data_IF_773360614116
#
_entry.id   IF_773360614116
#
_cell.length_a   1.000
_cell.length_b   1.000
_cell.length_c   1.000
_cell.angle_alpha   90.00
_cell.angle_beta   90.00
_cell.angle_gamma   90.00
#
_symmetry.space_group_name_H-M   'P 1'
#
loop_
_entity.id
_entity.type
_entity.pdbx_description
1 polymer ?
#
# COMPACT_ATOMS: atom_id res chain seq x y z
N UNK A 1 -20.29 -16.22 16.03
CA UNK A 1 -18.91 -15.60 16.05
C UNK A 1 -19.00 -14.87 15.01
N UNK A 2 -19.07 -13.71 14.79
CA UNK A 2 -19.07 -12.76 13.60
C UNK A 2 -17.84 -12.43 13.43
N UNK A 3 -17.20 -13.62 12.17
CA UNK A 3 -15.79 -13.10 11.82
C UNK A 3 -15.53 -11.37 11.12
N UNK A 4 -14.08 -11.06 11.63
CA UNK A 4 -14.26 -9.83 11.46
C UNK A 4 -12.55 -9.43 11.25
N UNK A 5 -12.01 -8.56 10.47
CA UNK A 5 -11.11 -8.04 10.26
C UNK A 5 -9.95 -8.10 11.79
N UNK A 6 -8.98 -9.09 11.48
CA UNK A 6 -7.83 -9.11 12.23
C UNK A 6 -6.85 -7.94 11.91
N UNK A 7 -7.20 -6.87 12.93
CA UNK A 7 -6.37 -5.70 12.62
C UNK A 7 -4.89 -5.86 13.83
N UNK A 8 -4.92 -6.49 14.06
CA UNK A 8 -3.45 -7.10 15.15
C UNK A 8 -2.41 -8.21 13.94
N UNK A 9 -3.12 -8.53 13.11
CA UNK A 9 -2.66 -9.81 12.31
C UNK A 9 -2.42 -8.96 11.30
N UNK A 10 -3.14 -7.90 10.72
CA UNK A 10 -2.96 -7.16 9.43
C UNK A 10 -3.87 -8.04 8.75
N UNK A 11 -4.84 -8.95 8.59
CA UNK A 11 -5.48 -9.94 8.21
C UNK A 11 -6.99 -9.73 7.94
N UNK A 12 -7.31 -9.49 6.74
CA UNK A 12 -8.70 -9.00 5.91
C UNK A 12 -9.93 -9.57 5.36
N UNK A 13 -10.75 -10.39 6.48
CA UNK A 13 -11.62 -11.00 6.22
C UNK A 13 -12.47 -11.28 4.79
N UNK A 14 -12.51 -11.92 4.25
CA UNK A 14 -12.80 -12.17 2.92
C UNK A 14 -14.48 -12.53 2.82
N UNK A 15 -14.73 -12.24 1.42
CA UNK A 15 -16.77 -12.59 1.31
C UNK A 15 -17.21 -13.66 1.37
N UNK A 16 -16.29 -15.05 1.62
CA UNK A 16 -16.72 -16.16 2.01
C UNK A 16 -17.20 -16.12 3.49
N UNK A 17 -16.53 -15.01 4.35
CA UNK A 17 -16.33 -15.21 6.04
C UNK A 17 -15.54 -16.11 6.45
N UNK A 18 -14.71 -17.05 5.86
CA UNK A 18 -14.03 -18.27 6.34
C UNK A 18 -12.62 -18.02 6.11
N UNK A 19 -12.28 -16.68 5.07
CA UNK A 19 -11.23 -16.94 4.68
C UNK A 19 -10.58 -15.56 5.01
N UNK A 20 -9.26 -14.80 5.23
CA UNK A 20 -8.88 -14.04 4.73
C UNK A 20 -7.25 -13.20 4.20
N UNK A 21 -7.73 -12.47 3.96
CA UNK A 21 -6.17 -11.42 2.67
C UNK A 21 -5.27 -11.12 3.82
N UNK A 22 -3.88 -11.57 3.50
CA UNK A 22 -2.65 -10.42 4.29
C UNK A 22 -2.11 -10.15 2.52
N UNK A 23 -1.31 -8.90 3.40
CA UNK A 23 -0.95 -8.36 2.59
C UNK A 23 0.62 -7.66 2.89
N UNK A 24 1.65 -7.78 2.47
CA UNK A 24 2.81 -7.38 2.95
C UNK A 24 2.93 -6.41 2.30
N UNK A 25 4.19 -5.55 3.50
CA UNK A 25 4.43 -3.95 3.11
C UNK A 25 5.20 -3.78 1.75
N UNK A 26 5.04 -3.38 0.62
CA UNK A 26 5.69 -3.37 -0.28
C UNK A 26 6.32 -1.61 -0.30
N UNK A 27 7.48 -0.93 0.13
CA UNK A 27 7.40 0.72 0.05
C UNK A 27 7.29 0.92 -1.77
N UNK A 28 6.34 1.94 -2.17
CA UNK A 28 6.50 2.23 -3.82
C UNK A 28 5.69 1.06 -4.46
N UNK A 29 5.31 -0.18 -3.62
CA UNK A 29 5.09 -1.40 -4.53
C UNK A 29 6.90 -1.56 -5.47
N UNK A 30 7.89 -1.45 -5.23
CA UNK A 30 8.80 -1.89 -5.50
C UNK A 30 9.33 -3.52 -4.84
N UNK A 31 9.46 -5.00 -5.43
CA UNK A 31 9.90 -5.71 -5.11
C UNK A 31 10.64 -6.35 -5.50
N UNK A 32 11.71 -7.16 -4.51
CA UNK A 32 12.94 -7.60 -5.53
C UNK A 32 12.62 -9.14 -5.88
N UNK A 33 12.91 -9.86 -6.67
CA UNK A 33 12.86 -11.31 -7.37
C UNK A 33 12.49 -12.34 -6.00
N UNK A 34 13.83 -12.19 -4.93
CA UNK A 34 13.00 -12.84 -3.88
C UNK A 34 12.21 -12.62 -3.26
N UNK A 35 11.48 -11.56 -2.87
CA UNK A 35 10.66 -11.23 -1.79
C UNK A 35 8.99 -11.71 -3.14
N UNK A 36 9.15 -11.78 -4.22
CA UNK A 36 8.06 -12.35 -5.18
C UNK A 36 8.30 -13.77 -5.02
N UNK A 37 8.94 -14.90 -5.63
CA UNK A 37 9.26 -15.64 -4.60
C UNK A 37 8.74 -16.04 -3.21
N UNK A 38 9.30 -15.50 -2.58
CA UNK A 38 8.45 -15.59 -0.84
C UNK A 38 6.87 -15.65 -0.73
N UNK A 39 6.52 -15.14 -1.76
CA UNK A 39 4.56 -14.30 -1.76
C UNK A 39 4.06 -15.91 -2.46
N UNK A 40 4.68 -15.46 -3.61
CA UNK A 40 4.38 -17.24 -4.51
C UNK A 40 4.48 -18.53 -3.46
N UNK A 41 5.58 -18.73 -3.04
CA UNK A 41 5.52 -20.06 -2.09
C UNK A 41 4.70 -19.97 -0.56
N UNK A 42 4.76 -18.97 -0.79
CA UNK A 42 3.45 -18.49 1.01
C UNK A 42 2.54 -19.12 -0.12
N UNK A 43 1.91 -18.53 -0.94
CA UNK A 43 0.42 -18.46 -1.15
C UNK A 43 0.13 -19.76 -2.03
N UNK A 44 1.46 -20.83 -2.11
CA UNK A 44 1.31 -22.24 -3.08
C UNK A 44 0.89 -23.14 -1.14
N UNK A 45 1.59 -23.14 -0.46
CA UNK A 45 2.31 -23.47 0.91
C UNK A 45 0.72 -23.23 1.62
N UNK A 46 0.16 -22.62 1.74
CA UNK A 46 -1.24 -22.49 2.34
C UNK A 46 -2.61 -22.29 1.40
N UNK A 47 -2.15 -23.02 0.09
CA UNK A 47 -3.37 -23.23 -0.35
C UNK A 47 -4.47 -22.05 -0.74
N UNK A 48 -3.57 -20.58 -0.87
CA UNK A 48 -4.36 -19.56 -1.48
C UNK A 48 -5.34 -19.56 -2.33
N UNK A 49 -6.33 -19.08 -2.35
CA UNK A 49 -7.44 -18.84 -3.51
C UNK A 49 -7.10 -18.22 -4.87
N UNK A 50 -6.19 -16.51 -4.75
CA UNK A 50 -5.62 -15.87 -5.53
C UNK A 50 -4.62 -14.99 -4.81
N UNK A 51 -3.29 -14.45 -6.00
CA UNK A 51 -2.53 -13.71 -5.61
C UNK A 51 -2.69 -12.65 -6.23
N UNK A 52 -3.07 -11.12 -5.68
CA UNK A 52 -3.85 -10.17 -6.61
C UNK A 52 -2.81 -9.13 -5.93
N UNK A 53 -2.69 -8.46 -7.46
CA UNK A 53 -1.60 -6.93 -7.28
C UNK A 53 -3.07 -6.00 -7.51
N UNK A 54 -2.65 -5.48 -6.04
CA UNK A 54 -3.96 -3.95 -5.16
C UNK A 54 -3.81 -2.46 -5.89
N UNK A 55 -4.12 -1.81 -6.05
CA UNK A 55 -4.68 -0.47 -6.66
C UNK A 55 -3.18 0.31 -5.45
N UNK A 56 -2.98 -0.32 -4.22
CA UNK A 56 -2.14 0.31 -3.82
C UNK A 56 -0.96 0.05 -3.28
N UNK A 57 -0.53 -0.88 -4.82
CA UNK A 57 0.90 -1.12 -4.81
C UNK A 57 1.13 -2.16 -4.26
N UNK A 58 0.53 -3.13 -3.23
CA UNK A 58 0.85 -4.29 -2.43
C UNK A 58 0.14 -5.57 -3.28
N UNK A 59 1.00 -6.38 -2.88
CA UNK A 59 0.36 -7.72 -3.29
C UNK A 59 -0.39 -8.86 -2.30
N UNK A 60 -1.65 -8.71 -2.06
CA UNK A 60 -2.26 -9.78 -1.46
C UNK A 60 -2.93 -10.87 -1.44
N UNK A 61 -2.15 -12.04 -0.63
CA UNK A 61 -2.61 -12.93 -0.50
C UNK A 61 -3.72 -13.60 -0.22
N UNK A 62 -4.47 -13.77 -1.02
CA UNK A 62 -6.20 -14.46 -0.45
C UNK A 62 -6.43 -15.64 -0.27
N UNK A 63 -7.15 -16.06 0.50
CA UNK A 63 -7.87 -17.61 0.99
C UNK A 63 -7.06 -18.19 2.05
N UNK A 64 -6.58 -17.29 2.54
CA UNK A 64 -5.60 -17.90 4.21
C UNK A 64 -6.67 -18.45 5.00
N UNK A 65 -6.37 -19.27 5.73
CA UNK A 65 -7.00 -19.53 6.93
C UNK A 65 -6.41 -19.09 8.50
N UNK A 66 -7.67 -18.53 9.38
CA UNK A 66 -7.35 -17.86 10.50
C UNK A 66 -6.03 -18.51 10.83
N UNK A 67 -6.20 -19.64 11.41
CA UNK A 67 -5.09 -20.49 12.25
C UNK A 67 -3.93 -20.46 10.70
N UNK A 68 -3.73 -20.46 10.04
CA UNK A 68 -2.28 -20.08 9.28
C UNK A 68 -1.76 -19.10 9.11
N UNK A 69 -2.82 -17.79 9.56
CA UNK A 69 -2.22 -16.62 9.37
C UNK A 69 -0.30 -15.92 10.18
N UNK A 70 -0.50 -16.54 11.19
CA UNK A 70 0.56 -16.20 11.76
C UNK A 70 1.78 -16.43 10.96
N UNK A 71 1.54 -18.11 10.62
CA UNK A 71 3.00 -19.07 10.17
C UNK A 71 3.03 -18.42 8.84
N UNK A 72 2.19 -17.90 8.00
CA UNK A 72 2.13 -17.37 6.89
C UNK A 72 3.00 -15.97 6.81
N UNK A 73 2.84 -15.42 7.87
CA UNK A 73 3.40 -14.41 8.12
C UNK A 73 5.11 -14.25 8.58
N UNK A 74 5.37 -15.75 9.11
CA UNK A 74 6.76 -16.01 9.77
C UNK A 74 7.74 -15.99 8.88
N UNK A 75 6.87 -16.92 7.58
CA UNK A 75 7.14 -17.58 6.39
C UNK A 75 7.49 -16.63 5.31
N UNK A 76 6.68 -15.39 5.35
CA UNK A 76 6.99 -14.55 4.11
C UNK A 76 8.21 -13.75 4.87
N UNK A 77 8.82 -13.62 6.36
CA UNK A 77 9.45 -12.89 6.50
C UNK A 77 9.57 -11.17 6.47
N UNK A 78 8.18 -10.87 6.01
CA UNK A 78 7.18 -9.43 5.69
C UNK A 78 6.90 -9.18 6.77
N UNK A 79 6.72 -7.65 6.79
CA UNK A 79 6.01 -7.01 7.76
C UNK A 79 4.45 -6.53 6.93
N UNK A 80 3.19 -6.73 8.05
CA UNK A 80 1.95 -6.63 7.36
C UNK A 80 1.85 -4.87 6.84
N UNK A 81 1.29 -4.67 5.35
CA UNK A 81 1.22 -3.78 4.85
C UNK A 81 0.40 -2.74 5.23
N UNK A 82 -0.48 -2.45 6.33
CA UNK A 82 -1.08 -1.60 7.08
C UNK A 82 -2.52 -1.83 5.94
N UNK A 83 -2.79 -2.67 5.47
CA UNK A 83 -4.05 -2.38 4.72
C UNK A 83 -5.49 -2.46 4.95
N UNK A 84 -5.67 -2.49 6.63
CA UNK A 84 -6.72 -2.34 7.59
C UNK A 84 -6.40 -0.91 8.50
N UNK A 85 -7.36 -0.61 9.47
CA UNK A 85 -7.41 -0.06 10.41
C UNK A 85 -7.49 1.35 10.37
N UNK A 86 -7.23 2.57 11.37
CA UNK A 86 -7.31 3.40 11.35
C UNK A 86 -6.04 3.67 11.67
N UNK A 87 -4.71 3.96 10.24
CA UNK A 87 -3.63 4.55 10.00
C UNK A 87 -3.00 5.42 8.86
N UNK A 88 -1.78 5.59 9.24
CA UNK A 88 -1.41 6.06 7.79
C UNK A 88 -1.15 5.04 6.98
N UNK A 89 -1.27 4.54 5.96
CA UNK A 89 -1.59 3.60 4.90
C UNK A 89 -0.13 3.96 3.66
N UNK A 90 0.38 2.84 3.28
CA UNK A 90 1.73 3.01 2.58
C UNK A 90 1.12 3.40 1.42
N UNK A 91 2.21 4.44 1.11
CA UNK A 91 2.37 5.75 0.82
C UNK A 91 2.60 4.79 -0.72
N UNK A 92 1.43 6.04 -1.77
CA UNK A 92 1.56 5.16 -3.03
C UNK A 92 2.95 6.13 -3.83
N UNK A 93 3.28 5.37 -4.41
CA UNK A 93 4.52 6.31 -5.43
C UNK A 93 4.90 5.64 -6.68
N UNK A 94 4.74 6.66 -7.40
CA UNK A 94 4.90 6.67 -9.07
C UNK A 94 6.63 6.34 -9.40
N UNK A 95 7.23 5.59 -10.04
CA UNK A 95 8.61 5.80 -10.54
C UNK A 95 9.82 6.84 -10.71
N UNK A 96 8.82 7.87 -10.35
CA UNK A 96 9.67 9.28 -10.89
C UNK A 96 10.85 9.16 -11.81
N UNK A 97 11.92 9.97 -11.42
CA UNK A 97 13.52 10.05 -11.86
C UNK A 97 14.01 8.82 -12.14
N UNK A 98 13.29 8.07 -10.99
CA UNK A 98 14.64 6.90 -10.57
C UNK A 98 14.33 5.86 -12.34
N UNK A 99 13.18 5.90 -12.98
CA UNK A 99 13.16 4.74 -13.77
C UNK A 99 11.91 5.47 -15.05
N UNK A 100 11.18 6.44 -14.89
CA UNK A 100 10.38 7.36 -15.40
C UNK A 100 11.10 8.67 -16.43
N UNK A 101 10.95 8.40 -17.78
CA UNK A 101 11.60 9.23 -18.23
C UNK A 101 11.15 10.85 -18.52
N UNK A 102 9.91 10.69 -17.96
CA UNK A 102 8.79 12.31 -17.78
C UNK A 102 8.91 12.55 -16.34
N UNK A 103 9.97 11.64 -15.20
CA UNK A 103 9.93 12.18 -14.12
C UNK A 103 10.86 13.21 -13.91
N UNK A 104 9.90 14.65 -12.96
CA UNK A 104 11.12 15.93 -12.55
C UNK A 104 11.85 15.62 -11.92
N UNK A 105 10.86 14.93 -10.28
CA UNK A 105 11.72 14.89 -9.62
C UNK A 105 11.92 13.31 -8.79
N UNK A 106 12.74 12.65 -8.05
CA UNK A 106 13.03 11.75 -7.20
C UNK A 106 11.64 10.89 -6.33
N UNK A 107 10.47 10.51 -6.80
CA UNK A 107 9.55 10.44 -6.12
C UNK A 107 9.60 9.02 -5.30
N UNK A 108 10.81 8.07 -6.00
CA UNK A 108 11.00 7.03 -4.74
C UNK A 108 11.65 7.32 -3.66
N UNK A 109 12.85 8.12 -3.56
CA UNK A 109 13.23 8.52 -2.82
C UNK A 109 12.64 9.48 -1.80
N UNK A 110 11.72 10.39 -1.87
CA UNK A 110 11.14 10.87 -0.71
C UNK A 110 9.75 10.12 -0.16
N UNK A 111 9.05 9.16 -0.98
CA UNK A 111 8.00 8.29 -0.77
C UNK A 111 7.98 7.24 -0.06
N UNK A 112 9.97 6.85 -0.28
CA UNK A 112 9.97 6.12 0.34
C UNK A 112 10.37 6.70 2.12
N UNK A 113 11.15 7.92 2.35
CA UNK A 113 10.96 8.58 2.99
C UNK A 113 10.15 8.68 4.62
N UNK A 114 8.85 9.36 3.13
CA UNK A 114 7.71 9.70 4.06
C UNK A 114 6.75 7.69 4.44
N UNK A 115 7.10 7.36 3.84
CA UNK A 115 6.38 5.81 4.25
C UNK A 115 7.48 4.98 5.43
N UNK A 116 8.56 5.43 5.53
CA UNK A 116 9.58 4.80 6.83
C UNK A 116 9.11 5.74 8.04
N UNK A 117 8.78 7.18 7.57
CA UNK A 117 8.38 8.09 8.98
C UNK A 117 7.27 7.89 9.51
N UNK A 118 6.25 7.55 8.80
CA UNK A 118 4.97 8.08 8.73
C UNK A 118 3.87 6.20 8.79
N UNK A 119 4.15 5.35 7.84
CA UNK A 119 3.30 3.91 7.96
C UNK A 119 2.96 3.47 9.51
N UNK A 120 1.77 3.19 8.94
CA UNK A 120 1.08 2.05 10.08
C UNK A 120 0.91 3.12 11.33
N UNK A 121 1.18 4.39 11.47
CA UNK A 121 1.17 5.33 12.73
C UNK A 121 -0.25 4.90 12.83
N UNK A 122 -0.78 5.15 13.88
CA UNK A 122 -2.46 5.28 14.34
C UNK A 122 -3.00 6.38 14.44
N UNK A 123 -3.86 6.69 13.90
CA UNK A 123 -4.50 8.08 13.78
C UNK A 123 -6.07 8.00 13.66
N UNK A 124 -7.17 8.88 14.12
CA UNK A 124 -8.56 8.77 14.68
C UNK A 124 -9.10 8.87 13.15
N UNK A 125 -8.62 8.36 12.11
CA UNK A 125 -9.10 8.44 10.61
C UNK A 125 -7.84 7.47 9.85
N UNK A 126 -8.53 7.03 8.71
CA UNK A 126 -7.17 6.40 7.58
C UNK A 126 -6.63 7.56 6.88
N UNK A 127 -5.90 7.85 6.47
CA UNK A 127 -4.37 8.65 5.94
C UNK A 127 -3.89 8.20 4.55
N UNK A 128 -3.88 8.73 3.26
CA UNK A 128 -3.31 8.13 2.34
C UNK A 128 -2.71 9.00 1.83
N UNK A 129 -1.46 8.92 1.40
CA UNK A 129 0.14 9.99 0.77
C UNK A 129 0.13 9.44 -0.48
N UNK A 130 0.33 9.97 -1.33
CA UNK A 130 0.69 9.93 -2.86
C UNK A 130 1.56 10.56 -3.21
N UNK A 131 2.78 10.25 -3.74
CA UNK A 131 4.04 11.08 -4.55
C UNK A 131 4.40 10.56 -5.92
N UNK A 132 4.16 11.81 -6.66
CA UNK A 132 4.08 11.37 -8.30
C UNK A 132 4.57 12.45 -8.86
N UNK A 133 6.16 11.83 -9.01
CA UNK A 133 7.42 12.80 -9.52
C UNK A 133 7.20 13.43 -10.63
N UNK A 134 6.43 14.03 -11.36
CA UNK A 134 5.40 14.67 -12.39
C UNK A 134 4.16 15.34 -12.47
N UNK A 135 3.97 16.10 -12.75
CA UNK A 135 2.55 16.30 -13.08
C UNK A 135 1.50 15.47 -14.15
N UNK A 136 1.98 14.42 -14.29
CA UNK A 136 1.03 13.24 -14.78
C UNK A 136 0.17 12.77 -13.59
N UNK A 137 0.77 13.17 -12.04
CA UNK A 137 0.00 12.29 -10.93
C UNK A 137 0.24 10.88 -11.30
N UNK A 138 0.45 10.02 -11.72
CA UNK A 138 0.28 8.57 -11.69
C UNK A 138 0.25 7.69 -10.43
N UNK A 139 0.68 8.13 -9.27
CA UNK A 139 0.18 7.97 -8.02
C UNK A 139 -0.77 8.32 -7.00
N UNK A 140 -2.40 9.22 -8.28
CA UNK A 140 -3.12 9.82 -8.18
C UNK A 140 -2.43 10.80 -6.27
N UNK A 141 -1.65 11.54 -6.75
CA UNK A 141 -1.53 12.27 -5.56
C UNK A 141 -2.19 13.75 -5.17
N UNK A 142 -3.33 14.15 -6.32
CA UNK A 142 -4.06 14.99 -6.62
C UNK A 142 -5.45 14.83 -5.18
N UNK A 143 -5.84 13.21 -5.61
CA UNK A 143 -6.79 12.55 -4.61
C UNK A 143 -6.68 12.32 -3.54
N UNK A 144 -5.14 12.29 -2.82
CA UNK A 144 -4.83 11.69 -2.00
C UNK A 144 -5.17 12.75 -1.06
N UNK A 145 -5.46 12.18 0.83
CA UNK A 145 -5.16 13.29 2.12
C UNK A 145 -3.90 14.50 2.03
N UNK A 146 -3.01 13.45 1.41
CA UNK A 146 -1.69 14.28 1.07
C UNK A 146 -0.95 13.64 -0.02
N UNK A 147 -0.58 15.13 -1.25
CA UNK A 147 -0.51 14.37 -2.62
C UNK A 147 0.91 15.71 -2.16
N UNK A 148 1.69 14.50 -3.12
CA UNK A 148 2.99 15.72 -3.50
C UNK A 148 2.92 15.02 -5.19
N UNK A 149 3.78 16.01 -6.12
CA UNK A 149 3.72 16.43 -7.12
C UNK A 149 5.21 17.00 -7.51
N UNK A 150 5.82 16.62 -8.36
CA UNK A 150 7.18 16.88 -8.68
C UNK A 150 6.95 18.22 -10.02
N UNK A 151 7.44 18.92 -9.47
CA UNK A 151 7.69 19.87 -10.65
C UNK A 151 8.96 20.82 -11.20
N UNK A 152 9.42 21.64 -12.12
CA UNK A 152 10.64 21.69 -12.35
C UNK A 152 11.33 22.51 -11.23
N UNK A 153 10.77 23.43 -9.97
CA UNK A 153 11.37 23.64 -9.07
C UNK A 153 11.31 23.17 -7.90
N UNK A 154 11.01 21.66 -8.38
CA UNK A 154 10.57 21.33 -6.81
C UNK A 154 9.26 20.37 -6.39
N UNK A 155 9.13 20.15 -5.22
CA UNK A 155 7.51 19.75 -4.70
C UNK A 155 6.39 20.70 -4.83
N UNK A 156 5.26 20.29 -5.19
CA UNK A 156 3.91 21.25 -5.22
C UNK A 156 3.05 20.05 -4.05
N UNK A 157 2.58 20.89 -3.08
CA UNK A 157 1.81 19.87 -1.80
C UNK A 157 0.58 20.06 -1.93
N UNK A 158 -0.35 19.39 -2.21
CA UNK A 158 -1.90 19.07 -1.81
C UNK A 158 -2.42 18.60 -1.00
N UNK A 159 -3.47 18.73 -0.41
CA UNK A 159 -4.04 18.64 0.66
C UNK A 159 -5.54 18.41 0.80
N UNK A 160 -5.97 17.87 1.69
CA UNK A 160 -7.81 17.31 1.10
C UNK A 160 -8.46 16.93 0.16
N UNK A 161 -7.78 16.11 -0.50
CA UNK A 161 -7.90 15.14 -1.80
C UNK A 161 -8.55 14.20 -1.48
N UNK A 162 -9.50 13.65 -1.96
CA UNK A 162 -10.27 12.59 -1.85
C UNK A 162 -10.63 11.58 -2.88
N UNK A 163 -10.25 10.30 -3.10
CA UNK A 163 -10.83 9.29 -4.09
C UNK A 163 -11.92 8.28 -3.41
N UNK A 164 -12.94 8.43 -3.65
CA UNK A 164 -14.17 7.45 -3.41
C UNK A 164 -15.23 7.86 -4.00
N UNK A 165 -16.51 7.85 -2.98
CA UNK A 165 -17.76 7.75 -3.42
C UNK A 165 -18.12 9.20 -4.47
N UNK A 166 -17.42 10.25 -3.89
CA UNK A 166 -17.60 12.12 -3.95
C UNK A 166 -16.13 12.05 -3.99
N UNK A 167 -15.75 12.08 -5.18
CA UNK A 167 -14.40 12.73 -5.51
C UNK A 167 -13.90 13.70 -5.35
N UNK A 168 -12.50 14.19 -4.75
CA UNK A 168 -12.26 15.52 -4.42
C UNK A 168 -11.06 15.80 -4.88
N UNK A 169 -10.65 17.12 -5.34
CA UNK A 169 -9.21 17.47 -5.54
C UNK A 169 -8.71 17.90 -4.42
N UNK A 170 -7.44 17.43 -4.37
CA UNK A 170 -6.66 18.14 -2.84
C UNK A 170 -6.45 19.85 -3.01
N UNK A 171 -6.56 20.58 -2.21
CA UNK A 171 -5.85 22.21 -2.12
C UNK A 171 -4.36 22.03 -2.43
N UNK A 172 -4.23 23.54 -3.32
CA UNK A 172 -2.72 23.48 -3.40
C UNK A 172 -1.97 24.87 -2.44
#
# INVERSE_FOLDING_TARGET
>A
LSMKDLLDKGAVIQRDMETYAIAPHLIGGLITPKQLRDIADVAEKYNASAVKVTGAQRIAIVGIKEEDIDNAWLDLGMKPGAAIGLCVRSVKICPGTTFCKRGLQDSVAIGAKLDGAFHGRNLPNKLKIGVSGCPNSCADSHTRDIGLIGGPKGWILYLGGRSGVIPRLGDR
#
